data_IF_750529340995
#
_entry.id   IF_750529340995
#
_cell.length_a   1.000
_cell.length_b   1.000
_cell.length_c   1.000
_cell.angle_alpha   90.00
_cell.angle_beta   90.00
_cell.angle_gamma   90.00
#
_symmetry.space_group_name_H-M   'P 1'
#
loop_
_entity.id
_entity.type
_entity.pdbx_description
1 polymer ?
#
# COMPACT_ATOMS: atom_id res chain seq x y z
N UNK A 1 0.12 16.92 -18.08
CA UNK A 1 0.74 16.13 -16.59
C UNK A 1 -0.60 14.84 -16.57
N UNK A 2 0.00 14.37 -15.90
CA UNK A 2 -0.33 12.87 -15.64
C UNK A 2 -0.73 12.83 -13.79
N UNK A 3 -1.93 12.69 -13.27
CA UNK A 3 -1.72 12.47 -11.59
C UNK A 3 -2.22 11.14 -11.27
N UNK A 4 -2.10 10.54 -10.22
CA UNK A 4 -1.98 9.40 -9.99
C UNK A 4 -2.25 9.30 -8.59
N UNK A 5 -3.20 8.92 -7.60
CA UNK A 5 -3.63 8.83 -5.85
C UNK A 5 -4.26 7.64 -5.89
N UNK A 6 -3.34 6.71 -4.91
CA UNK A 6 -3.30 5.34 -3.98
C UNK A 6 -3.71 4.24 -5.46
N UNK A 7 -3.00 4.17 -6.26
CA UNK A 7 -3.29 3.31 -7.67
C UNK A 7 -2.10 2.49 -7.45
N UNK A 8 -1.17 3.06 -7.49
CA UNK A 8 -0.18 2.27 -8.16
C UNK A 8 0.78 1.11 -6.86
N UNK A 9 0.05 1.37 -5.75
CA UNK A 9 0.80 0.23 -4.85
C UNK A 9 -0.20 -1.67 -5.47
N UNK A 10 -1.43 -1.33 -5.67
CA UNK A 10 -2.17 -2.05 -6.57
C UNK A 10 -1.52 -2.83 -7.66
N UNK A 11 -0.31 -2.27 -8.33
CA UNK A 11 0.17 -2.88 -9.26
C UNK A 11 1.34 -3.52 -9.05
N UNK A 12 1.51 -5.04 -9.50
CA UNK A 12 2.71 -5.76 -8.95
C UNK A 12 3.92 -5.07 -9.31
N UNK A 13 4.91 -5.80 -8.44
CA UNK A 13 6.08 -5.05 -8.23
C UNK A 13 7.56 -5.61 -9.66
N UNK A 14 6.83 -6.39 -10.39
CA UNK A 14 7.34 -6.67 -11.58
C UNK A 14 6.97 -5.90 -13.02
N UNK A 15 5.82 -4.92 -12.71
CA UNK A 15 5.01 -4.52 -13.30
C UNK A 15 4.86 -3.00 -13.57
N UNK A 16 5.72 -2.84 -12.02
CA UNK A 16 5.85 -1.09 -12.27
C UNK A 16 6.71 -0.19 -12.89
N UNK A 17 8.30 -0.84 -13.43
CA UNK A 17 8.73 -0.68 -14.73
C UNK A 17 8.04 -0.08 -16.08
N UNK A 18 7.17 -1.51 -16.50
CA UNK A 18 5.87 -1.33 -17.30
C UNK A 18 5.08 -0.07 -17.44
N UNK A 19 4.43 -0.08 -16.08
CA UNK A 19 4.02 1.29 -15.51
C UNK A 19 4.36 2.48 -16.09
N UNK A 20 5.64 2.79 -16.02
CA UNK A 20 6.37 4.11 -16.11
C UNK A 20 7.05 4.13 -17.46
N UNK A 21 7.36 3.12 -17.88
CA UNK A 21 7.48 2.93 -19.15
C UNK A 21 6.04 3.57 -20.19
N UNK A 22 5.05 3.05 -19.89
CA UNK A 22 3.73 3.50 -20.70
C UNK A 22 3.32 5.39 -19.80
N UNK A 23 3.78 5.44 -19.08
CA UNK A 23 3.52 7.03 -18.43
C UNK A 23 4.51 8.12 -19.07
N UNK A 24 5.77 7.47 -19.57
CA UNK A 24 6.66 8.07 -19.86
C UNK A 24 6.36 8.42 -21.56
N UNK A 25 5.96 6.92 -21.94
CA UNK A 25 5.94 7.68 -23.64
C UNK A 25 4.09 8.45 -23.74
N UNK A 26 3.79 8.32 -22.94
CA UNK A 26 2.48 9.16 -23.15
C UNK A 26 2.97 10.78 -22.59
N UNK A 27 3.89 10.88 -21.76
CA UNK A 27 3.90 12.32 -21.48
C UNK A 27 4.86 13.57 -22.64
N UNK A 28 4.74 14.25 -23.11
CA UNK A 28 5.53 15.22 -23.77
C UNK A 28 6.51 15.63 -23.19
N UNK A 29 7.90 15.70 -23.39
CA UNK A 29 8.69 16.33 -22.88
C UNK A 29 8.52 17.88 -21.90
N UNK A 30 8.76 17.91 -20.76
CA UNK A 30 8.38 18.83 -19.91
C UNK A 30 7.08 18.41 -19.17
N UNK A 31 6.53 17.94 -19.06
CA UNK A 31 5.26 17.59 -19.05
C UNK A 31 5.96 16.00 -17.31
N UNK A 32 4.70 16.71 -16.65
CA UNK A 32 4.67 15.99 -15.25
C UNK A 32 3.82 15.06 -14.82
N UNK A 33 4.18 14.14 -14.03
CA UNK A 33 3.64 12.75 -13.34
C UNK A 33 3.93 13.40 -12.00
N UNK A 34 2.66 13.67 -11.38
CA UNK A 34 2.48 13.68 -9.41
C UNK A 34 1.72 12.40 -9.19
N UNK A 35 2.46 11.57 -8.38
CA UNK A 35 1.89 10.45 -7.67
C UNK A 35 1.75 10.29 -6.53
N UNK A 36 0.98 10.20 -5.43
CA UNK A 36 1.17 9.30 -4.59
C UNK A 36 0.45 7.93 -4.23
N UNK A 37 1.08 7.60 -3.29
CA UNK A 37 0.30 5.54 -2.80
C UNK A 37 1.37 5.53 -1.58
N UNK A 38 0.66 3.82 -1.48
CA UNK A 38 1.42 3.15 -0.28
C UNK A 38 3.04 3.32 -0.33
N UNK A 39 3.71 3.37 0.79
CA UNK A 39 5.42 3.46 0.65
C UNK A 39 5.64 1.81 2.01
N UNK A 40 6.68 2.42 1.70
CA UNK A 40 7.59 0.98 2.72
C UNK A 40 6.92 1.28 4.09
N UNK A 41 6.51 0.35 4.77
CA UNK A 41 5.86 0.71 6.00
C UNK A 41 4.17 0.91 6.55
N UNK A 42 3.60 0.93 5.24
CA UNK A 42 2.09 1.19 4.70
C UNK A 42 0.94 -0.11 5.59
N UNK A 43 0.36 0.17 6.67
CA UNK A 43 -0.16 -0.92 7.56
C UNK A 43 0.32 -1.88 7.63
N UNK A 44 1.87 -1.94 8.04
CA UNK A 44 2.58 -3.10 8.39
C UNK A 44 2.27 -3.49 9.61
N UNK A 45 1.85 -2.97 10.64
CA UNK A 45 1.16 -3.39 12.15
C UNK A 45 -0.32 -4.36 11.62
N UNK A 46 -0.73 -3.88 10.52
CA UNK A 46 -1.89 -5.04 10.33
C UNK A 46 -1.67 -6.78 9.73
N UNK A 47 -0.36 -6.13 8.31
CA UNK A 47 -0.22 -6.99 7.63
C UNK A 47 0.77 -8.20 8.25
N UNK A 48 1.54 -7.47 9.27
CA UNK A 48 2.20 -8.74 10.28
C UNK A 48 1.85 -9.19 11.43
N UNK A 49 0.45 -8.70 11.94
CA UNK A 49 -0.82 -9.63 12.52
C UNK A 49 -0.97 -10.40 11.50
N UNK A 50 -1.53 -10.11 10.63
CA UNK A 50 -2.46 -11.21 9.67
C UNK A 50 -1.40 -12.37 9.07
N UNK A 51 0.28 -11.97 9.10
CA UNK A 51 0.93 -13.10 8.65
C UNK A 51 1.03 -14.06 10.21
N UNK A 52 1.47 -13.83 11.00
CA UNK A 52 1.35 -14.11 12.27
C UNK A 52 0.41 -15.12 12.22
N UNK A 53 -1.11 -14.85 12.22
CA UNK A 53 -2.57 -15.47 11.84
C UNK A 53 -2.26 -16.65 11.37
N UNK A 54 -1.46 -16.19 10.05
CA UNK A 54 -1.80 -17.14 8.84
C UNK A 54 -0.05 -18.45 9.31
N UNK A 55 0.45 -17.73 9.86
CA UNK A 55 1.54 -18.50 10.02
C UNK A 55 1.38 -19.75 11.44
N UNK A 56 0.39 -19.52 12.38
CA UNK A 56 0.26 -20.16 13.93
C UNK A 56 -0.97 -21.47 12.90
N UNK A 57 -1.30 -21.41 11.39
CA UNK A 57 -2.07 -22.23 10.88
C UNK A 57 -1.26 -22.86 9.75
N UNK A 58 0.07 -22.70 9.44
CA UNK A 58 0.85 -23.17 8.82
C UNK A 58 0.85 -22.80 7.52
N UNK A 59 -0.02 -21.36 7.09
CA UNK A 59 -0.77 -20.87 5.95
C UNK A 59 0.81 -19.71 5.94
N UNK A 60 0.60 -19.82 4.32
CA UNK A 60 1.39 -18.34 4.02
C UNK A 60 0.04 -17.43 3.62
N UNK A 61 0.65 -15.50 4.34
CA UNK A 61 0.35 -15.17 3.98
C UNK A 61 0.79 -13.70 3.02
N UNK A 62 0.27 -14.16 1.52
CA UNK A 62 0.91 -13.05 0.49
C UNK A 62 0.57 -11.98 0.46
N UNK A 63 1.57 -11.29 0.97
CA UNK A 63 2.18 -9.49 0.66
C UNK A 63 1.52 -9.11 -0.83
N UNK A 64 0.33 -8.84 -1.25
CA UNK A 64 -0.26 -8.48 -2.06
C UNK A 64 -0.09 -6.92 -2.88
N UNK A 65 0.49 -5.81 -2.02
CA UNK A 65 0.81 -4.84 -1.90
C UNK A 65 1.89 -4.55 -2.60
N UNK A 66 2.15 -3.57 -3.17
CA UNK A 66 3.81 -2.89 -3.58
C UNK A 66 3.81 -1.38 -2.99
N UNK A 67 4.57 -1.65 -1.92
CA UNK A 67 5.26 -0.17 -1.19
C UNK A 67 6.54 0.18 -0.86
N UNK A 68 7.09 0.56 -1.76
CA UNK A 68 8.81 0.73 -2.01
C UNK A 68 9.06 2.11 -1.24
N UNK A 69 10.23 2.30 -0.74
CA UNK A 69 11.25 2.93 -0.26
C UNK A 69 11.11 4.39 -1.59
N UNK A 70 11.70 5.46 -1.11
CA UNK A 70 11.96 6.53 -2.10
C UNK A 70 13.92 6.16 -3.03
N UNK A 71 14.36 5.24 -2.19
CA UNK A 71 15.48 5.03 -2.94
C UNK A 71 15.40 3.48 -3.92
N UNK A 72 14.05 3.00 -3.72
CA UNK A 72 14.07 1.78 -4.52
C UNK A 72 12.84 2.32 -5.31
N UNK A 73 11.99 3.37 -5.59
CA UNK A 73 11.03 3.99 -6.36
C UNK A 73 11.48 4.41 -7.87
N UNK A 74 12.93 5.93 -6.85
CA UNK A 74 13.52 6.80 -7.69
C UNK A 74 14.18 6.56 -9.32
N UNK A 75 14.82 5.36 -8.56
CA UNK A 75 15.49 4.84 -9.85
C UNK A 75 14.74 4.34 -11.29
N UNK A 76 13.74 3.78 -10.79
CA UNK A 76 12.44 3.24 -11.85
C UNK A 76 12.76 4.57 -12.63
N UNK A 77 11.93 5.67 -11.96
CA UNK A 77 11.59 7.00 -13.18
C UNK A 77 12.63 7.83 -13.07
N UNK A 78 13.92 7.57 -13.31
CA UNK A 78 14.85 8.22 -13.55
C UNK A 78 15.23 7.26 -14.88
N UNK A 79 14.98 6.17 -14.68
CA UNK A 79 14.96 5.16 -16.08
C UNK A 79 14.64 5.41 -17.45
N UNK A 80 13.44 5.53 -16.95
CA UNK A 80 12.61 6.20 -17.72
C UNK A 80 12.24 7.15 -18.58
N UNK A 81 13.09 8.53 -18.21
CA UNK A 81 13.58 9.91 -18.42
C UNK A 81 12.96 10.90 -17.27
N UNK A 82 12.73 10.34 -16.36
CA UNK A 82 12.20 11.66 -15.70
C UNK A 82 13.34 12.19 -14.31
N UNK A 83 12.99 13.52 -14.34
CA UNK A 83 13.81 13.59 -13.26
C UNK A 83 13.24 13.91 -11.98
N UNK A 84 13.40 13.48 -11.00
CA UNK A 84 12.73 14.00 -9.87
C UNK A 84 12.98 15.06 -9.46
N UNK A 85 12.05 15.59 -9.29
CA UNK A 85 11.84 17.28 -8.50
C UNK A 85 11.32 17.17 -7.02
N UNK A 86 10.73 16.17 -6.42
CA UNK A 86 10.31 16.07 -5.34
C UNK A 86 10.31 14.69 -4.94
N UNK A 87 10.79 14.21 -3.55
CA UNK A 87 9.95 12.85 -3.54
C UNK A 87 9.86 12.70 -1.78
N UNK A 88 9.17 12.03 -1.02
CA UNK A 88 8.86 11.71 0.30
C UNK A 88 8.51 10.87 0.35
N UNK A 89 8.23 10.05 1.83
CA UNK A 89 7.60 9.28 2.50
C UNK A 89 7.48 9.34 4.07
N UNK A 90 6.32 9.86 4.16
CA UNK A 90 5.93 10.30 5.14
C UNK A 90 5.00 9.13 5.69
N UNK A 91 4.59 9.02 7.48
CA UNK A 91 3.31 8.56 8.32
C UNK A 91 1.86 9.43 8.11
N UNK A 92 1.14 8.49 7.47
CA UNK A 92 -0.68 9.32 7.37
C UNK A 92 -1.24 8.84 8.37
N UNK A 93 -1.27 8.42 9.35
CA UNK A 93 -2.60 7.49 10.32
C UNK A 93 -4.06 7.98 9.77
N UNK A 94 -4.64 6.35 9.30
CA UNK A 94 -5.91 7.01 8.60
C UNK A 94 -7.32 6.35 9.80
N UNK A 95 -8.21 7.47 10.42
CA UNK A 95 -9.20 6.85 10.53
C UNK A 95 -9.78 5.96 9.84
N UNK A 96 -10.57 5.16 10.51
CA UNK A 96 -11.43 4.02 9.51
C UNK A 96 -13.06 4.65 9.76
N UNK A 97 -14.00 4.71 8.97
CA UNK A 97 -15.29 5.73 9.25
C UNK A 97 -16.17 4.79 9.99
N UNK A 98 -16.19 3.53 9.74
CA UNK A 98 -16.96 2.23 10.20
C UNK A 98 -17.08 1.99 11.82
N UNK A 99 -17.95 1.37 12.09
CA UNK A 99 -17.90 1.03 13.68
C UNK A 99 -17.06 -0.47 13.66
N UNK A 100 -16.78 -1.02 13.13
CA UNK A 100 -16.02 -2.40 12.99
C UNK A 100 -14.73 -2.18 11.70
N UNK A 101 -14.24 -0.22 12.08
CA UNK A 101 -13.33 0.11 11.01
C UNK A 101 -11.98 -0.96 10.76
N UNK A 102 -11.01 -1.80 11.43
CA UNK A 102 -10.43 -2.78 11.20
C UNK A 102 -10.67 -3.69 10.79
N UNK A 103 -12.12 -4.57 10.79
CA UNK A 103 -12.35 -5.84 10.57
C UNK A 103 -12.42 -5.31 8.92
N UNK A 104 -13.37 -4.36 8.60
CA UNK A 104 -13.90 -3.55 7.11
C UNK A 104 -12.26 -3.27 6.23
N UNK A 105 -11.54 -2.82 7.10
CA UNK A 105 -10.78 -2.47 5.94
C UNK A 105 -9.35 -3.73 5.85
N UNK A 106 -9.78 -4.65 6.27
CA UNK A 106 -9.30 -5.91 5.94
C UNK A 106 -10.08 -6.57 5.32
N UNK A 107 -11.16 -7.08 5.20
CA UNK A 107 -11.90 -7.42 4.76
C UNK A 107 -11.87 -6.64 3.01
N UNK A 108 -12.37 -5.37 3.03
CA UNK A 108 -11.83 -4.33 1.88
C UNK A 108 -10.92 -4.97 1.00
N UNK A 109 -9.84 -4.24 1.77
CA UNK A 109 -8.23 -4.56 1.17
C UNK A 109 -7.75 -5.73 0.73
N UNK A 110 -7.82 -7.04 1.58
CA UNK A 110 -6.92 -7.73 1.29
C UNK A 110 -7.86 -9.37 1.32
N UNK A 111 -8.97 -8.92 0.00
CA UNK A 111 -9.72 -10.03 -0.26
C UNK A 111 -8.71 -11.51 -1.12
N UNK A 112 -7.24 -10.86 -1.28
CA UNK A 112 -6.56 -11.99 -2.13
C UNK A 112 -6.04 -12.62 -0.93
N UNK A 113 -5.44 -12.33 0.05
CA UNK A 113 -4.84 -13.08 0.44
C UNK A 113 -5.94 -14.23 1.47
N UNK A 114 -7.08 -14.40 1.42
CA UNK A 114 -8.05 -14.76 2.09
C UNK A 114 -9.01 -15.99 0.97
N UNK A 115 -8.70 -15.41 -0.39
CA UNK A 115 -9.30 -16.08 -1.72
C UNK A 115 -9.35 -17.38 -1.84
N UNK A 116 -10.37 -18.15 -1.55
CA UNK A 116 -10.46 -19.57 -1.23
C UNK A 116 -10.72 -20.51 0.01
N UNK A 117 -10.50 -19.36 0.95
CA UNK A 117 -10.57 -20.32 2.17
C UNK A 117 -11.77 -20.48 2.97
N UNK A 118 -12.21 -20.97 4.23
CA UNK A 118 -13.25 -20.87 4.57
C UNK A 118 -13.33 -19.93 5.72
N UNK A 119 -14.86 -19.41 5.25
CA UNK A 119 -15.46 -18.53 5.96
C UNK A 119 -14.90 -18.07 7.34
N UNK A 120 -15.39 -19.01 7.98
CA UNK A 120 -15.17 -19.89 9.75
C UNK A 120 -13.86 -19.15 9.86
N UNK A 121 -12.14 -20.27 9.42
CA UNK A 121 -11.22 -19.34 9.66
C UNK A 121 -10.87 -18.30 9.33
N UNK A 122 -11.58 -17.52 8.43
CA UNK A 122 -10.67 -16.49 7.53
C UNK A 122 -11.53 -15.42 8.63
N UNK A 123 -12.51 -15.25 9.55
CA UNK A 123 -13.04 -14.77 10.33
C UNK A 123 -12.45 -14.62 11.89
N UNK A 124 -11.88 -15.68 12.07
CA UNK A 124 -10.78 -16.51 13.67
C UNK A 124 -9.54 -15.65 13.11
N UNK A 125 -9.29 -15.59 11.66
CA UNK A 125 -7.76 -14.79 11.42
C UNK A 125 -8.16 -13.15 11.80
N UNK A 126 -9.61 -12.92 11.44
CA UNK A 126 -9.21 -11.30 11.29
C UNK A 126 -9.72 -10.82 13.28
N UNK A 127 -10.55 -11.89 13.89
CA UNK A 127 -10.70 -11.34 15.30
C UNK A 127 -9.38 -11.43 16.03
N UNK A 128 -8.26 -12.32 15.93
CA UNK A 128 -7.37 -12.59 16.61
C UNK A 128 -6.72 -11.17 16.28
N UNK A 129 -6.43 -10.76 14.69
CA UNK A 129 -5.47 -9.69 14.22
C UNK A 129 -6.70 -8.14 15.23
N UNK A 130 -7.81 -8.22 14.97
CA UNK A 130 -8.59 -6.91 15.38
C UNK A 130 -8.32 -6.92 17.02
N UNK A 131 -8.08 -8.15 17.97
CA UNK A 131 -7.90 -8.03 18.95
C UNK A 131 -6.40 -7.90 19.36
N UNK A 132 -5.36 -8.54 18.90
CA UNK A 132 -4.29 -8.11 18.99
C UNK A 132 -3.53 -6.68 18.70
N UNK A 133 -4.45 -6.19 17.42
CA UNK A 133 -4.41 -4.90 17.49
C UNK A 133 -5.43 -3.35 18.08
N UNK A 134 -5.97 -4.02 19.17
CA UNK A 134 -6.71 -3.05 19.78
C UNK A 134 -5.88 -2.13 20.20
N UNK A 135 -5.21 -2.27 21.10
CA UNK A 135 -4.46 -1.41 22.28
C UNK A 135 -3.38 -0.56 21.45
N UNK A 136 -2.87 -0.72 19.88
CA UNK A 136 -2.15 0.36 19.38
C UNK A 136 -3.00 0.81 18.11
N UNK A 137 -3.89 0.52 17.50
CA UNK A 137 -4.46 1.03 16.54
C UNK A 137 -6.13 1.53 16.98
N UNK A 138 -6.73 1.57 18.23
CA UNK A 138 -8.09 1.83 18.42
C UNK A 138 -7.55 3.12 19.45
N UNK A 139 -8.31 3.91 19.17
CA UNK A 139 -7.85 4.98 20.39
C UNK A 139 -8.79 6.08 19.98
N UNK A 140 -9.11 6.59 21.31
CA UNK A 140 -10.72 7.76 21.15
C UNK A 140 -11.80 7.11 20.60
N UNK A 141 -11.63 5.26 20.65
CA UNK A 141 -13.16 4.91 20.23
C UNK A 141 -12.84 4.73 18.90
N UNK A 142 -11.89 4.87 18.25
CA UNK A 142 -12.10 5.03 16.28
C UNK A 142 -10.76 3.91 16.11
N UNK A 143 -10.92 3.14 15.00
CA UNK A 143 -9.77 2.26 14.37
C UNK A 143 -8.96 3.23 13.71
N UNK A 144 -7.67 3.08 13.72
CA UNK A 144 -6.56 4.07 12.75
C UNK A 144 -5.59 3.82 12.47
N UNK A 145 -5.61 3.08 11.16
CA UNK A 145 -4.47 2.38 10.45
C UNK A 145 -3.40 3.28 10.12
N UNK A 146 -2.28 2.41 10.68
CA UNK A 146 -0.81 2.93 10.33
C UNK A 146 -0.43 3.46 8.85
N UNK A 147 -1.18 4.23 8.15
CA UNK A 147 -0.47 4.19 7.08
C UNK A 147 0.46 4.81 6.92
N UNK A 148 1.65 4.81 5.61
CA UNK A 148 2.63 4.98 5.22
C UNK A 148 2.61 6.10 3.89
N UNK A 149 2.92 7.31 3.33
CA UNK A 149 2.32 7.14 2.10
C UNK A 149 4.14 8.10 1.45
N UNK A 150 3.87 7.70 -0.24
CA UNK A 150 5.22 7.56 -1.06
C UNK A 150 4.73 9.20 -1.76
N UNK A 151 5.24 10.06 -2.41
CA UNK A 151 4.70 10.70 -3.09
C UNK A 151 5.94 11.44 -3.86
N UNK A 152 6.20 11.15 -5.33
CA UNK A 152 6.67 11.67 -6.25
C UNK A 152 6.21 13.06 -7.09
N UNK A 153 7.20 14.03 -6.74
CA UNK A 153 6.63 15.12 -8.48
C UNK A 153 7.82 14.82 -9.18
N UNK A 154 7.43 14.61 -10.53
CA UNK A 154 8.75 13.98 -11.29
C UNK A 154 8.71 15.11 -12.76
N UNK A 155 9.60 15.49 -13.80
CA UNK A 155 9.45 16.64 -14.81
C UNK A 155 9.95 15.30 -15.89
N UNK A 156 9.38 15.00 -17.08
CA UNK A 156 10.01 14.48 -18.24
C UNK A 156 11.21 15.36 -18.92
N UNK A 157 12.07 14.70 -18.98
CA UNK A 157 12.97 15.64 -19.73
C UNK A 157 14.24 15.12 -21.21
N UNK A 158 13.95 13.47 -21.03
CA UNK A 158 14.02 13.15 -22.47
C UNK A 158 13.19 11.69 -22.68
#
# INVERSE_FOLDING_TARGET
>A
MIFSNAVFHWIDADKQEKLIENIAANLKIGGQLICEFGGKGCAESVHASLERGFAKRGLEYPRVFYFPTVGEYAPILEKYGFRVEYAVLFDRPTVQKTENGLEDWIRMFNKKPFEGMDEALVQEIIDETVEELRDQLFVDGKWIVDYVRIRFKVRKFR
#
